data_IF_948054410127
#
_entry.id   IF_948054410127
#
_cell.length_a   1.000
_cell.length_b   1.000
_cell.length_c   1.000
_cell.angle_alpha   90.00
_cell.angle_beta   90.00
_cell.angle_gamma   90.00
#
_symmetry.space_group_name_H-M   'P 1'
#
loop_
_entity.id
_entity.type
_entity.pdbx_description
1 polymer ?
#
# COMPACT_ATOMS: atom_id res chain seq x y z
N UNK A 1 -17.40 -9.65 -3.06
CA UNK A 1 -17.08 -8.35 -4.08
C UNK A 1 -18.21 -8.76 -4.94
N UNK A 2 -18.61 -8.12 -6.28
CA UNK A 2 -19.29 -8.26 -7.25
C UNK A 2 -18.88 -9.15 -8.57
N UNK A 3 -17.36 -9.17 -8.30
CA UNK A 3 -16.54 -9.63 -9.21
C UNK A 3 -15.63 -10.86 -8.71
N UNK A 4 -14.75 -11.13 -9.45
CA UNK A 4 -14.34 -12.57 -9.04
C UNK A 4 -12.28 -12.19 -9.43
N UNK A 5 -11.81 -12.64 -8.68
CA UNK A 5 -10.45 -12.08 -8.71
C UNK A 5 -9.68 -13.44 -9.92
N UNK A 6 -8.91 -13.03 -11.17
CA UNK A 6 -8.12 -13.73 -11.71
C UNK A 6 -7.21 -14.59 -11.38
N UNK A 7 -6.78 -14.10 -10.08
CA UNK A 7 -6.02 -14.81 -9.15
C UNK A 7 -6.53 -15.73 -7.87
N UNK A 8 -6.44 -16.61 -8.01
CA UNK A 8 -6.90 -17.70 -6.81
C UNK A 8 -7.61 -16.96 -5.40
N UNK A 9 -6.65 -15.63 -5.41
CA UNK A 9 -6.32 -14.95 -4.01
C UNK A 9 -7.32 -13.95 -3.55
N UNK A 10 -7.06 -12.50 -2.73
CA UNK A 10 -7.52 -11.99 -2.13
C UNK A 10 -7.42 -10.79 -3.12
N UNK A 11 -8.32 -9.51 -3.66
CA UNK A 11 -8.18 -7.99 -3.60
C UNK A 11 -7.17 -7.93 -2.43
N UNK A 12 -6.14 -7.11 -2.49
CA UNK A 12 -5.48 -5.87 -1.99
C UNK A 12 -6.60 -4.38 -2.00
N UNK A 13 -6.70 -4.32 -0.98
CA UNK A 13 -7.07 -2.79 -0.59
C UNK A 13 -6.32 -1.80 -0.99
N UNK A 14 -5.94 -1.03 -1.49
CA UNK A 14 -5.13 0.52 -2.29
C UNK A 14 -5.75 1.78 -1.11
N UNK A 15 -6.60 1.41 -1.58
CA UNK A 15 -7.20 2.55 -0.09
C UNK A 15 -8.87 3.10 -0.39
N UNK A 16 -9.35 4.05 0.47
CA UNK A 16 -10.68 4.08 0.61
C UNK A 16 -10.17 5.63 0.23
N UNK A 17 -11.74 6.52 -0.58
CA UNK A 17 -11.87 7.93 -0.60
C UNK A 17 -13.40 8.13 -1.27
N UNK A 18 -13.75 9.17 -0.22
CA UNK A 18 -14.91 9.93 -1.10
C UNK A 18 -16.50 8.58 -1.43
N UNK A 19 -16.08 7.34 -0.58
CA UNK A 19 -17.67 6.60 -1.30
C UNK A 19 -16.81 5.54 -2.17
N UNK A 20 -15.53 5.69 -2.94
CA UNK A 20 -15.20 4.63 -3.91
C UNK A 20 -13.70 3.79 -2.81
N UNK A 21 -13.64 2.59 -3.46
CA UNK A 21 -12.74 1.77 -2.93
C UNK A 21 -11.87 1.02 -3.88
N UNK A 22 -10.37 1.53 -4.30
CA UNK A 22 -9.74 1.06 -4.84
C UNK A 22 -9.09 -0.15 -4.49
N UNK A 23 -8.87 -0.93 -5.19
CA UNK A 23 -8.55 -2.45 -5.31
C UNK A 23 -7.76 -3.10 -6.26
N UNK A 24 -6.82 -3.93 -6.13
CA UNK A 24 -5.45 -4.39 -7.05
C UNK A 24 -5.78 -5.62 -6.74
N UNK A 25 -5.73 -6.63 -7.26
CA UNK A 25 -5.46 -8.11 -7.72
C UNK A 25 -3.33 -8.05 -7.70
N UNK A 26 -3.38 -7.59 -7.31
CA UNK A 26 -1.48 -7.99 -7.28
C UNK A 26 -0.83 -8.75 -6.34
N UNK A 27 -1.91 -9.61 -5.90
CA UNK A 27 -0.99 -10.76 -5.31
C UNK A 27 -0.38 -12.24 -6.01
N UNK A 28 -1.05 -12.16 -7.77
CA UNK A 28 -0.09 -12.94 -8.37
C UNK A 28 1.45 -11.90 -8.87
N UNK A 29 2.54 -12.72 -8.84
CA UNK A 29 4.05 -11.62 -9.74
C UNK A 29 3.78 -12.72 -10.65
N UNK A 30 2.78 -13.24 -11.28
CA UNK A 30 2.94 -13.34 -12.77
C UNK A 30 2.04 -12.93 -13.94
N UNK A 31 0.79 -12.24 -13.49
CA UNK A 31 -0.62 -12.06 -13.92
C UNK A 31 -0.99 -10.71 -14.09
N UNK A 32 -1.49 -10.26 -15.30
CA UNK A 32 -1.90 -8.84 -15.05
C UNK A 32 -2.62 -8.42 -14.10
N UNK A 33 -2.70 -7.21 -13.59
CA UNK A 33 -3.18 -6.90 -12.85
C UNK A 33 -4.49 -5.83 -12.69
N UNK A 34 -5.04 -6.38 -12.24
CA UNK A 34 -6.78 -5.61 -12.45
C UNK A 34 -6.67 -4.39 -11.24
N UNK A 35 -6.68 -3.49 -11.43
CA UNK A 35 -7.30 -2.09 -10.74
C UNK A 35 -8.57 -2.49 -11.00
N UNK A 36 -9.09 -1.70 -9.74
CA UNK A 36 -10.71 -1.95 -9.63
C UNK A 36 -11.02 -0.30 -8.78
N UNK A 37 -12.02 0.22 -9.11
CA UNK A 37 -13.07 1.07 -8.72
C UNK A 37 -13.83 0.49 -8.45
N UNK A 38 -14.67 0.51 -6.75
CA UNK A 38 -15.70 -0.28 -6.29
C UNK A 38 -16.42 1.05 -5.42
N UNK A 39 -17.47 1.33 -5.68
CA UNK A 39 -18.72 1.92 -5.37
C UNK A 39 -19.50 0.74 -4.38
N UNK A 40 -19.24 0.32 -3.28
CA UNK A 40 -20.48 -0.52 -2.56
C UNK A 40 -21.97 -0.28 -2.28
N UNK A 41 -21.63 1.28 -2.05
CA UNK A 41 -23.15 1.81 -1.63
C UNK A 41 -24.48 1.31 -3.05
N UNK A 42 -23.86 1.86 -4.25
CA UNK A 42 -24.82 1.31 -5.50
C UNK A 42 -24.39 0.35 -6.34
N UNK A 43 -23.52 -0.94 -5.60
CA UNK A 43 -22.86 -1.77 -5.95
C UNK A 43 -22.19 -2.23 -7.69
N UNK A 44 -21.60 -0.87 -8.10
CA UNK A 44 -21.07 -0.73 -9.61
C UNK A 44 -19.40 -0.51 -9.37
N UNK A 45 -18.75 -1.26 -9.90
CA UNK A 45 -17.13 -0.91 -10.35
C UNK A 45 -16.92 -0.67 -11.38
N UNK A 46 -15.66 -0.35 -11.95
CA UNK A 46 -15.12 -0.02 -13.05
C UNK A 46 -13.56 -0.83 -12.89
N UNK A 47 -12.94 -1.90 -14.09
CA UNK A 47 -11.87 -2.09 -13.99
C UNK A 47 -11.51 -1.22 -14.58
N UNK A 48 -9.72 -1.06 -14.32
CA UNK A 48 -9.28 0.24 -14.79
C UNK A 48 -8.19 -0.56 -15.91
N UNK A 49 -8.38 0.44 -17.20
CA UNK A 49 -7.53 0.14 -18.61
C UNK A 49 -5.95 -0.53 -17.90
N UNK A 50 -5.43 -1.24 -18.72
CA UNK A 50 -3.96 -1.79 -18.24
C UNK A 50 -3.13 -0.43 -18.40
N UNK A 51 -2.12 -0.40 -17.11
CA UNK A 51 -1.27 0.96 -17.05
C UNK A 51 -0.14 0.49 -18.32
N UNK A 52 0.55 1.63 -18.95
CA UNK A 52 1.62 1.36 -20.08
C UNK A 52 2.70 0.52 -19.03
N UNK A 53 3.74 0.48 -18.36
CA UNK A 53 4.80 -0.01 -17.53
C UNK A 53 3.84 -1.41 -17.18
N UNK A 54 4.58 -2.35 -18.08
CA UNK A 54 3.93 -4.03 -18.47
C UNK A 54 5.65 -4.79 -17.98
N UNK A 55 5.24 -6.37 -17.47
CA UNK A 55 6.32 -6.86 -17.49
C UNK A 55 7.02 -7.30 -18.93
N UNK A 56 5.89 -7.37 -20.08
CA UNK A 56 5.77 -7.83 -21.26
C UNK A 56 7.08 -6.79 -22.26
N UNK A 57 6.92 -5.62 -21.51
CA UNK A 57 7.78 -4.66 -22.18
C UNK A 57 8.86 -4.09 -21.47
N UNK A 58 8.67 -4.46 -20.02
CA UNK A 58 9.63 -3.41 -19.55
C UNK A 58 10.60 -4.35 -18.40
N UNK A 59 10.43 -5.85 -18.65
CA UNK A 59 10.29 -6.58 -17.45
C UNK A 59 10.39 -6.66 -16.69
N UNK A 60 10.86 -7.40 -15.48
CA UNK A 60 10.82 -7.37 -13.97
C UNK A 60 10.64 -5.92 -13.39
N UNK A 61 9.71 -5.35 -12.41
CA UNK A 61 8.85 -4.15 -12.04
C UNK A 61 8.57 -4.69 -10.85
N UNK A 62 8.40 -3.34 -9.76
CA UNK A 62 7.87 -3.51 -8.54
C UNK A 62 6.95 -2.16 -9.00
N UNK A 63 5.73 -2.11 -7.93
CA UNK A 63 5.21 -1.10 -8.18
C UNK A 63 4.31 -0.43 -6.98
N UNK A 64 3.85 0.55 -6.66
CA UNK A 64 3.35 1.11 -5.46
C UNK A 64 2.05 1.45 -6.23
N UNK A 65 1.24 1.57 -5.29
CA UNK A 65 -0.24 2.18 -5.61
C UNK A 65 -0.66 3.25 -4.45
N UNK A 66 -1.48 3.99 -5.41
CA UNK A 66 -1.93 5.42 -4.64
C UNK A 66 -3.59 5.56 -4.85
N UNK A 67 -4.82 5.91 -3.63
CA UNK A 67 -5.68 6.14 -4.07
C UNK A 67 -5.97 7.80 -3.74
N UNK A 68 -6.47 8.52 -4.68
CA UNK A 68 -7.05 9.87 -3.80
C UNK A 68 -8.05 10.42 -4.31
N UNK A 69 -8.42 11.77 -4.12
CA UNK A 69 -9.58 12.67 -4.71
C UNK A 69 -8.92 13.98 -4.68
N UNK A 70 -9.33 13.97 -6.09
CA UNK A 70 -8.75 15.39 -6.40
C UNK A 70 -10.00 16.76 -6.31
N UNK A 71 -9.84 17.71 -5.05
CA UNK A 71 -10.68 18.40 -5.00
C UNK A 71 -11.15 19.64 -5.96
N UNK A 72 -9.88 19.82 -6.47
CA UNK A 72 -9.70 21.17 -7.39
C UNK A 72 -10.52 20.65 -8.91
N UNK A 73 -10.37 19.06 -8.99
CA UNK A 73 -11.27 18.49 -10.47
C UNK A 73 -12.92 18.23 -10.27
N UNK A 74 -12.70 17.93 -9.00
CA UNK A 74 -13.75 17.00 -8.49
C UNK A 74 -13.73 15.49 -8.99
N UNK A 75 -12.59 14.99 -9.12
CA UNK A 75 -12.27 13.54 -9.95
C UNK A 75 -11.50 13.22 -9.16
N UNK A 76 -11.66 11.40 -9.36
CA UNK A 76 -10.53 10.56 -8.42
C UNK A 76 -9.60 10.01 -9.33
N UNK A 77 -8.23 9.98 -8.67
CA UNK A 77 -7.30 9.60 -9.20
C UNK A 77 -6.32 8.24 -8.72
N UNK A 78 -5.52 7.80 -9.50
CA UNK A 78 -5.16 6.71 -9.22
C UNK A 78 -3.98 6.90 -9.55
N UNK A 79 -2.66 6.48 -8.91
CA UNK A 79 -1.31 6.89 -8.68
C UNK A 79 -0.65 5.69 -8.72
N UNK A 80 0.31 5.40 -9.17
CA UNK A 80 1.22 4.23 -9.84
C UNK A 80 2.54 4.04 -9.63
N UNK A 81 3.39 3.79 -9.19
CA UNK A 81 4.81 4.70 -9.04
C UNK A 81 5.67 3.16 -9.39
N UNK A 82 6.38 2.74 -11.29
CA UNK A 82 6.51 1.49 -11.34
C UNK A 82 8.53 1.64 -11.14
N UNK A 83 8.94 0.73 -10.31
CA UNK A 83 10.85 0.89 -10.15
C UNK A 83 10.57 -0.47 -11.03
N UNK A 84 11.39 -0.09 -12.22
CA UNK A 84 11.87 -1.27 -12.94
C UNK A 84 13.21 -1.41 -12.71
N UNK A 85 13.28 -2.53 -12.81
CA UNK A 85 14.81 -3.45 -12.55
C UNK A 85 15.67 -3.18 -13.79
N UNK A 86 16.63 -2.58 -13.80
CA UNK A 86 17.89 -2.15 -14.72
C UNK A 86 18.52 -3.74 -14.78
N UNK A 87 19.67 -4.26 -15.72
CA UNK A 87 20.16 -5.36 -15.96
C UNK A 87 21.05 -5.74 -14.81
N UNK A 88 21.45 -5.06 -14.17
CA UNK A 88 22.22 -5.14 -12.55
C UNK A 88 20.86 -6.34 -11.83
N UNK A 89 19.79 -6.00 -11.62
CA UNK A 89 18.86 -6.17 -10.61
C UNK A 89 18.48 -5.39 -9.76
N UNK A 90 18.91 -3.89 -10.00
CA UNK A 90 19.01 -3.23 -9.09
C UNK A 90 17.16 -2.29 -9.69
N UNK A 91 16.68 -1.77 -8.87
CA UNK A 91 15.70 -0.35 -9.22
C UNK A 91 16.39 0.52 -10.02
N UNK A 92 15.28 1.44 -10.71
CA UNK A 92 15.87 2.34 -11.80
C UNK A 92 15.11 3.39 -11.17
N UNK A 93 16.24 4.23 -10.37
CA UNK A 93 15.37 5.63 -10.13
C UNK A 93 16.23 6.78 -10.76
N UNK A 94 15.28 7.49 -11.17
CA UNK A 94 13.98 7.67 -10.59
C UNK A 94 12.81 7.06 -11.63
N UNK A 95 11.92 6.29 -11.21
CA UNK A 95 10.86 5.16 -11.38
C UNK A 95 10.16 5.60 -12.15
N UNK A 96 8.93 5.24 -13.50
CA UNK A 96 8.32 5.44 -13.80
C UNK A 96 7.18 5.79 -13.14
N UNK A 97 6.16 7.46 -13.10
CA UNK A 97 4.84 6.83 -12.52
C UNK A 97 3.66 7.36 -13.96
N UNK A 98 2.31 6.96 -13.20
CA UNK A 98 1.81 6.89 -14.07
C UNK A 98 0.23 7.57 -13.27
N UNK A 99 -0.51 8.43 -13.94
CA UNK A 99 -1.74 8.55 -12.87
C UNK A 99 -3.17 8.32 -13.84
N UNK A 100 -3.80 7.81 -13.45
CA UNK A 100 -5.25 7.37 -14.24
C UNK A 100 -6.30 8.27 -13.42
N UNK A 101 -6.99 8.97 -14.41
CA UNK A 101 -7.70 9.86 -13.60
C UNK A 101 -9.65 9.33 -13.94
N UNK A 102 -10.24 9.11 -13.30
CA UNK A 102 -11.32 8.37 -13.54
C UNK A 102 -12.53 8.74 -14.50
N UNK A 103 -12.53 10.87 -14.55
CA UNK A 103 -13.30 11.12 -15.92
C UNK A 103 -12.95 10.93 -17.40
N UNK A 104 -11.52 10.72 -17.18
CA UNK A 104 -10.78 10.38 -18.42
C UNK A 104 -10.88 9.50 -18.95
N UNK A 105 -10.96 8.33 -18.08
CA UNK A 105 -10.65 7.11 -18.73
C UNK A 105 -9.44 6.36 -19.08
N UNK A 106 -8.41 6.88 -18.69
CA UNK A 106 -7.11 6.49 -19.11
C UNK A 106 -6.09 6.48 -18.67
N UNK A 107 -4.66 6.16 -18.45
CA UNK A 107 -3.18 6.10 -17.87
C UNK A 107 -2.64 7.07 -18.80
N UNK A 108 -2.38 8.51 -17.98
CA UNK A 108 -1.08 9.29 -18.40
C UNK A 108 0.51 9.07 -17.41
N UNK A 109 1.41 9.29 -17.90
CA UNK A 109 2.74 9.25 -17.78
C UNK A 109 3.36 10.48 -17.82
N UNK A 110 3.72 10.18 -16.30
CA UNK A 110 4.77 11.87 -15.46
C UNK A 110 5.88 11.26 -15.71
N UNK A 111 6.37 12.20 -16.51
CA UNK A 111 8.10 12.37 -16.64
C UNK A 111 9.00 13.35 -15.84
N UNK A 112 8.22 13.91 -14.97
CA UNK A 112 9.06 15.49 -14.56
C UNK A 112 8.97 15.83 -13.13
N UNK A 113 9.55 15.81 -12.38
CA UNK A 113 9.28 16.45 -10.61
C UNK A 113 9.20 15.14 -10.08
N UNK A 114 9.50 13.60 -10.60
CA UNK A 114 9.46 12.53 -10.10
C UNK A 114 10.79 12.70 -9.08
N UNK A 115 10.55 12.06 -7.48
CA UNK A 115 11.80 12.33 -6.81
C UNK A 115 12.44 11.20 -6.72
N UNK A 116 14.07 11.11 -6.87
CA UNK A 116 14.86 10.27 -7.07
C UNK A 116 14.52 9.31 -5.57
N UNK A 117 13.72 9.06 -5.08
CA UNK A 117 13.23 7.99 -3.88
C UNK A 117 13.31 6.70 -4.10
N UNK A 118 13.82 5.77 -3.17
CA UNK A 118 13.74 4.82 -3.44
C UNK A 118 11.86 4.35 -2.65
N UNK A 119 11.25 3.12 -2.81
CA UNK A 119 10.37 2.89 -1.19
C UNK A 119 10.29 1.46 -1.32
N UNK A 120 9.97 0.88 -0.05
CA UNK A 120 10.06 -0.71 0.37
C UNK A 120 9.12 -1.30 -0.64
N UNK A 121 9.00 -2.41 -1.19
CA UNK A 121 8.31 -3.18 -1.89
C UNK A 121 7.40 -3.70 -0.73
N UNK A 122 7.64 -3.73 0.07
CA UNK A 122 6.63 -4.33 0.87
C UNK A 122 5.78 -3.98 1.87
N UNK A 123 5.88 -2.52 1.95
CA UNK A 123 5.15 -1.48 2.69
C UNK A 123 3.90 -0.97 1.71
N UNK A 124 3.02 -2.01 1.12
CA UNK A 124 2.05 -1.47 0.53
C UNK A 124 0.78 -0.40 1.30
N UNK A 125 1.35 -0.02 2.56
CA UNK A 125 0.33 0.62 2.99
C UNK A 125 0.24 2.34 2.31
N UNK A 126 -0.89 3.14 2.00
CA UNK A 126 -1.27 4.27 1.41
C UNK A 126 -1.41 5.11 2.73
N UNK A 127 -1.11 6.43 3.17
CA UNK A 127 -2.17 7.19 3.58
C UNK A 127 -2.62 8.78 3.08
N UNK A 128 -4.03 8.81 2.79
CA UNK A 128 -4.93 9.74 2.17
C UNK A 128 -5.20 10.44 2.84
N UNK A 129 -4.43 11.88 3.19
CA UNK A 129 -4.90 13.08 4.28
C UNK A 129 -4.41 13.97 3.33
N UNK A 130 -5.29 15.68 3.90
CA UNK A 130 -4.96 16.92 3.17
C UNK A 130 -4.28 16.64 1.53
N UNK A 131 -5.55 16.33 1.24
CA UNK A 131 -5.61 16.13 -0.84
C UNK A 131 -4.21 15.24 -1.24
N UNK A 132 -3.36 14.39 -0.39
CA UNK A 132 -2.32 13.97 -0.92
C UNK A 132 -2.38 12.54 -0.39
N UNK A 133 -1.39 11.72 -1.30
CA UNK A 133 -1.24 10.55 -1.06
C UNK A 133 -0.21 10.02 -0.44
N UNK A 134 0.31 9.45 0.70
CA UNK A 134 1.71 9.31 1.25
C UNK A 134 1.77 7.79 1.44
N UNK A 135 3.52 7.67 1.37
CA UNK A 135 4.12 6.77 0.85
C UNK A 135 5.83 6.36 1.91
N UNK A 136 6.09 5.46 2.81
CA UNK A 136 7.33 5.54 3.59
C UNK A 136 8.39 5.60 2.91
N UNK A 137 9.31 6.40 1.87
CA UNK A 137 9.98 6.14 1.28
C UNK A 137 11.80 6.53 1.82
N UNK A 138 12.67 5.93 0.87
CA UNK A 138 14.14 6.49 1.75
C UNK A 138 14.82 6.95 0.46
N UNK A 139 15.44 7.67 0.94
CA UNK A 139 16.47 8.07 0.28
C UNK A 139 18.06 7.56 0.05
N UNK A 140 18.43 6.89 -1.29
CA UNK A 140 19.45 5.76 -1.62
C UNK A 140 20.77 6.96 -1.55
N UNK A 141 20.84 8.20 -1.99
CA UNK A 141 22.20 9.17 -1.45
C UNK A 141 22.29 9.51 -0.07
N UNK A 142 21.92 8.92 0.85
CA UNK A 142 22.61 9.38 1.83
C UNK A 142 23.42 8.52 2.76
N UNK A 143 24.73 8.49 2.53
CA UNK A 143 25.45 8.03 3.39
C UNK A 143 25.55 7.51 4.76
N UNK A 144 25.91 6.47 4.89
CA UNK A 144 25.29 5.57 6.13
C UNK A 144 24.17 4.52 6.63
N UNK A 145 23.33 4.56 5.40
CA UNK A 145 21.74 3.55 5.45
C UNK A 145 21.14 4.59 5.48
N UNK A 146 19.45 3.91 4.94
CA UNK A 146 18.39 4.03 5.08
C UNK A 146 17.67 5.53 5.75
N UNK A 147 18.16 6.18 5.16
CA UNK A 147 17.35 7.80 5.59
C UNK A 147 15.82 7.98 5.54
N UNK A 148 15.24 7.05 5.76
CA UNK A 148 13.64 7.04 5.82
C UNK A 148 12.92 8.68 6.19
N UNK A 149 11.93 8.69 4.84
CA UNK A 149 11.00 9.74 5.02
C UNK A 149 9.30 9.74 4.46
N UNK A 150 8.55 10.65 4.27
CA UNK A 150 7.76 10.15 3.73
C UNK A 150 7.27 10.73 2.15
N UNK A 151 7.29 10.07 1.03
CA UNK A 151 7.14 11.26 -0.15
C UNK A 151 5.80 11.02 0.12
N UNK A 152 4.77 12.18 -0.44
CA UNK A 152 3.89 12.69 -0.67
C UNK A 152 3.42 12.95 -2.46
N UNK A 153 2.62 12.59 -2.76
CA UNK A 153 2.04 13.20 -3.71
C UNK A 153 0.65 14.29 -3.91
N UNK A 154 0.69 14.83 -3.81
CA UNK A 154 -0.78 16.28 -4.33
C UNK A 154 -1.48 15.79 -5.34
N UNK A 155 -2.41 15.23 -5.18
CA UNK A 155 -3.40 14.95 -6.01
C UNK A 155 -4.42 15.80 -7.21
N UNK A 156 -4.34 16.88 -6.19
CA UNK A 156 -5.04 17.91 -6.99
C UNK A 156 -3.86 18.70 -8.01
N UNK A 157 -2.80 19.02 -7.76
CA UNK A 157 -1.60 19.93 -8.28
C UNK A 157 -0.79 18.80 -9.39
N UNK A 158 -0.82 17.66 -8.95
CA UNK A 158 0.19 16.22 -9.34
C UNK A 158 1.74 16.55 -9.28
N UNK A 159 2.08 16.81 -7.98
CA UNK A 159 3.37 17.05 -7.55
C UNK A 159 3.82 16.22 -6.77
N UNK A 160 5.00 16.01 -6.69
CA UNK A 160 5.47 14.85 -5.66
C UNK A 160 6.18 16.01 -4.68
N UNK A 161 6.16 15.77 -3.23
CA UNK A 161 6.82 17.01 -1.64
C UNK A 161 7.30 15.75 -0.94
N UNK A 162 7.90 16.26 -0.12
CA UNK A 162 8.85 15.05 0.87
C UNK A 162 8.11 15.83 2.56
N UNK A 163 8.09 14.63 3.50
CA UNK A 163 7.36 15.20 4.62
C UNK A 163 8.71 14.57 5.52
N UNK A 164 9.61 15.37 5.96
CA UNK A 164 10.64 15.01 7.13
C UNK A 164 9.82 14.32 8.08
N UNK A 165 11.22 13.04 8.49
CA UNK A 165 10.63 12.58 9.76
C UNK A 165 11.02 12.71 10.35
N UNK A 166 11.48 13.45 12.11
CA UNK A 166 12.01 13.01 13.57
C UNK A 166 12.97 12.43 13.17
N UNK A 167 14.83 12.57 13.45
CA UNK A 167 15.52 11.53 13.79
C UNK A 167 14.80 10.10 14.49
N UNK A 168 14.59 10.22 15.27
CA UNK A 168 14.30 8.63 15.98
C UNK A 168 13.22 7.96 14.91
N UNK A 169 12.48 8.41 13.87
CA UNK A 169 11.74 7.65 13.30
C UNK A 169 12.81 7.77 11.68
N UNK A 170 13.59 8.71 11.46
CA UNK A 170 14.33 8.54 10.19
C UNK A 170 15.30 7.72 9.80
N UNK A 171 16.04 7.49 10.65
CA UNK A 171 17.04 6.55 11.05
C UNK A 171 16.76 4.89 11.50
N UNK A 172 15.49 4.71 11.05
CA UNK A 172 14.77 3.37 11.09
C UNK A 172 14.96 2.61 9.54
N UNK A 173 15.03 1.84 9.53
CA UNK A 173 15.14 1.41 7.65
C UNK A 173 13.42 1.18 7.71
N UNK A 174 12.71 1.80 6.68
CA UNK A 174 11.28 2.14 6.06
C UNK A 174 10.31 0.74 6.28
N UNK A 175 11.38 -0.48 6.14
CA UNK A 175 10.52 -1.88 6.37
C UNK A 175 9.47 -1.26 7.90
N UNK A 176 10.58 -1.25 8.91
CA UNK A 176 9.78 -0.58 10.24
C UNK A 176 8.95 0.02 10.13
N UNK A 177 8.49 0.74 9.85
CA UNK A 177 7.77 2.05 9.07
C UNK A 177 6.30 1.52 8.40
N UNK A 178 5.36 2.20 9.22
CA UNK A 178 3.81 2.36 7.95
C UNK A 178 3.19 3.57 8.26
N UNK A 179 2.92 4.20 7.00
CA UNK A 179 1.60 5.05 7.56
C UNK A 179 0.24 4.82 7.88
N UNK A 180 -0.32 5.57 8.09
CA UNK A 180 -1.78 5.19 8.16
C UNK A 180 -2.13 6.64 8.85
N UNK A 181 -3.36 6.78 8.71
CA UNK A 181 -4.32 8.02 8.92
C UNK A 181 -5.40 7.55 10.46
N UNK A 182 -5.40 8.77 11.06
CA UNK A 182 -6.22 8.87 12.48
C UNK A 182 -7.09 10.18 12.30
N UNK A 183 -8.40 10.43 12.26
CA UNK A 183 -8.97 11.19 11.46
C UNK A 183 -8.40 12.27 10.42
N UNK A 184 -8.06 13.16 10.69
CA UNK A 184 -7.28 14.05 9.27
C UNK A 184 -5.37 14.43 9.64
N UNK A 185 -5.35 13.46 10.54
CA UNK A 185 -4.08 13.58 11.15
C UNK A 185 -3.12 12.00 9.99
N UNK A 186 -1.80 12.48 9.58
CA UNK A 186 -1.29 11.67 9.06
C UNK A 186 -0.53 11.36 10.63
N UNK A 187 -0.22 9.84 10.47
CA UNK A 187 0.72 8.99 11.69
C UNK A 187 1.56 7.87 11.45
N UNK A 188 2.59 7.71 12.00
CA UNK A 188 3.11 6.54 11.59
C UNK A 188 2.99 5.47 12.01
N UNK A 189 3.24 4.42 12.48
CA UNK A 189 3.81 2.98 13.17
C UNK A 189 5.03 2.83 13.03
N UNK A 190 5.75 3.03 14.49
CA UNK A 190 7.02 2.23 14.08
C UNK A 190 7.15 0.78 15.07
N UNK A 191 8.06 -0.01 14.45
CA UNK A 191 7.93 -1.62 14.68
C UNK A 191 9.55 -1.37 15.35
N UNK A 192 9.79 -1.91 16.54
CA UNK A 192 10.93 -2.36 17.20
C UNK A 192 10.99 -3.48 17.46
N UNK A 193 11.83 -4.27 17.52
CA UNK A 193 12.51 -5.54 17.81
C UNK A 193 13.47 -5.81 18.68
N UNK A 194 13.40 -4.65 20.20
CA UNK A 194 14.73 -5.28 21.11
C UNK A 194 14.76 -6.63 21.48
N UNK A 195 15.29 -7.29 21.59
CA UNK A 195 16.29 -8.74 22.37
C UNK A 195 14.53 -9.61 22.86
N UNK A 196 13.84 -9.72 21.44
CA UNK A 196 12.80 -11.37 21.64
C UNK A 196 11.36 -9.89 22.45
N UNK A 197 11.43 -8.95 22.28
CA UNK A 197 9.88 -8.39 22.19
C UNK A 197 9.47 -7.32 21.02
N UNK A 198 8.26 -7.91 20.08
CA UNK A 198 7.92 -6.90 19.11
C UNK A 198 7.17 -5.69 20.11
N UNK A 199 7.27 -4.58 19.42
CA UNK A 199 6.76 -3.36 20.02
C UNK A 199 6.79 -1.98 19.08
N UNK A 200 5.72 -1.85 18.64
CA UNK A 200 5.56 -0.99 17.88
C UNK A 200 4.68 0.55 18.54
N UNK A 201 5.54 2.05 18.59
CA UNK A 201 5.46 2.97 18.34
C UNK A 201 4.45 3.78 17.46
N UNK A 202 3.21 4.69 18.52
CA UNK A 202 2.63 5.56 17.78
C UNK A 202 3.15 6.60 17.68
N UNK A 203 3.00 7.52 16.48
CA UNK A 203 3.20 8.33 16.23
C UNK A 203 2.66 9.50 15.01
N UNK A 204 2.32 10.74 15.35
CA UNK A 204 1.31 11.93 14.84
C UNK A 204 1.74 12.91 14.14
N UNK A 205 1.98 13.72 13.57
CA UNK A 205 2.12 14.79 12.69
C UNK A 205 1.20 15.77 13.25
N UNK A 206 1.38 16.74 14.31
CA UNK A 206 0.28 17.50 14.95
C UNK A 206 -0.36 18.52 13.86
N UNK A 207 1.13 19.25 13.35
CA UNK A 207 0.78 19.88 12.23
C UNK A 207 0.94 19.96 10.70
N UNK A 208 0.38 19.46 10.00
CA UNK A 208 0.47 19.00 8.66
C UNK A 208 2.24 19.54 8.10
N UNK A 209 3.38 18.71 7.41
CA UNK A 209 3.92 19.58 6.80
C UNK A 209 5.29 19.57 8.14
N UNK A 210 4.83 20.49 9.41
CA UNK A 210 6.18 20.28 10.12
C UNK A 210 6.44 19.36 11.24
N UNK A 211 7.81 19.10 10.82
CA UNK A 211 8.66 18.11 11.18
C UNK A 211 8.76 18.13 12.25
N UNK A 212 8.77 19.14 13.32
CA UNK A 212 9.04 19.89 14.82
C UNK A 212 7.59 18.81 15.43
N UNK A 213 5.94 19.45 14.84
CA UNK A 213 5.10 18.85 15.34
C UNK A 213 4.42 17.44 15.84
N UNK A 214 5.95 16.43 14.95
CA UNK A 214 5.38 14.86 15.21
C UNK A 214 6.11 14.63 16.57
N UNK A 215 4.71 14.33 17.47
CA UNK A 215 4.89 13.78 18.51
C UNK A 215 4.56 11.97 19.24
N UNK A 216 5.47 11.88 19.42
CA UNK A 216 4.53 10.16 19.63
C UNK A 216 4.02 10.17 21.24
N UNK A 217 2.71 9.55 20.80
CA UNK A 217 1.59 9.30 21.27
C UNK A 217 2.44 8.38 22.33
N UNK A 218 2.14 6.64 22.58
CA UNK A 218 2.58 6.21 23.02
C UNK A 218 3.01 4.44 22.43
N UNK A 219 3.30 3.84 23.04
CA UNK A 219 4.11 2.41 22.86
C UNK A 219 3.07 1.41 23.46
N UNK A 220 3.07 0.33 21.92
CA UNK A 220 2.05 -0.53 22.34
C UNK A 220 3.12 -2.19 22.41
N UNK A 221 3.09 -2.76 23.25
CA UNK A 221 4.11 -4.54 23.56
C UNK A 221 2.90 -5.30 22.81
N UNK A 222 3.22 -5.79 21.54
CA UNK A 222 2.71 -6.50 21.10
C UNK A 222 3.41 -8.07 21.07
N UNK A 223 3.53 -8.23 22.67
CA UNK A 223 3.54 -9.76 23.36
C UNK A 223 1.78 -10.62 22.85
N UNK A 224 1.72 -12.18 23.24
CA UNK A 224 0.76 -12.78 23.10
C UNK A 224 0.38 -12.67 21.97
N UNK A 225 1.32 -12.71 21.03
CA UNK A 225 0.79 -12.98 19.65
C UNK A 225 0.28 -12.52 18.78
N UNK A 226 -0.03 -10.68 19.10
CA UNK A 226 -0.15 -9.85 18.27
C UNK A 226 0.70 -9.03 17.13
N UNK A 227 0.34 -9.15 16.32
CA UNK A 227 1.54 -8.73 14.77
C UNK A 227 1.76 -7.51 14.58
N UNK A 228 0.40 -6.94 14.13
CA UNK A 228 0.46 -5.46 13.56
C UNK A 228 -0.76 -4.77 13.97
N UNK A 229 -0.29 -3.34 14.21
CA UNK A 229 -1.14 -2.46 14.09
C UNK A 229 -1.69 -2.32 12.70
N UNK A 230 -2.80 -2.22 12.60
CA UNK A 230 -3.95 -2.05 11.01
C UNK A 230 -4.28 -0.44 11.06
N UNK A 231 -4.66 0.34 11.75
CA UNK A 231 -5.50 1.35 11.92
C UNK A 231 -6.18 1.63 13.56
N UNK A 232 -6.61 2.77 12.80
CA UNK A 232 -7.58 3.56 14.37
C UNK A 232 -8.90 2.90 14.31
N UNK A 233 -9.73 3.18 15.28
CA UNK A 233 -10.84 3.44 15.34
C UNK A 233 -11.23 4.90 15.72
N UNK A 234 -12.58 5.53 15.53
CA UNK A 234 -12.83 6.64 15.63
C UNK A 234 -12.44 6.98 16.92
N UNK A 235 -12.78 6.08 18.02
CA UNK A 235 -12.48 6.66 19.33
C UNK A 235 -11.21 6.56 20.29
N UNK A 236 -9.88 6.80 19.13
CA UNK A 236 -8.35 6.56 19.09
C UNK A 236 -8.43 4.79 19.72
N UNK A 237 -9.27 4.17 19.29
CA UNK A 237 -8.57 2.69 20.05
C UNK A 237 -7.75 2.14 18.96
N UNK A 238 -6.73 1.67 18.98
CA UNK A 238 -5.86 0.82 17.74
C UNK A 238 -6.27 -0.58 17.62
N UNK A 239 -6.38 -1.17 16.13
CA UNK A 239 -6.73 -2.31 15.98
C UNK A 239 -5.44 -2.78 15.69
N UNK A 240 -5.65 -3.96 15.92
CA UNK A 240 -4.41 -5.15 15.81
C UNK A 240 -4.78 -6.34 15.51
N UNK A 241 -3.90 -6.84 14.12
CA UNK A 241 -3.97 -8.18 14.04
C UNK A 241 -3.13 -8.95 14.69
N UNK A 242 -3.43 -9.96 15.10
CA UNK A 242 -2.82 -11.34 15.87
C UNK A 242 -2.31 -12.22 14.80
N UNK A 243 -1.29 -13.07 14.88
CA UNK A 243 -0.83 -14.40 14.45
C UNK A 243 -1.41 -15.27 14.19
N UNK A 244 -2.85 -14.89 14.68
CA UNK A 244 -3.53 -16.23 14.74
C UNK A 244 -4.86 -15.69 13.74
N UNK A 245 -4.83 -14.73 12.78
CA UNK A 245 -5.74 -13.95 12.11
C UNK A 245 -7.18 -13.77 12.95
N UNK A 246 -6.67 -13.14 14.19
CA UNK A 246 -7.85 -12.24 14.74
C UNK A 246 -7.84 -11.23 15.18
N UNK A 247 -8.59 -10.05 14.98
CA UNK A 247 -8.87 -8.77 15.34
C UNK A 247 -8.82 -7.87 15.96
N UNK A 248 -8.35 -7.44 17.03
CA UNK A 248 -8.40 -7.57 17.92
C UNK A 248 -8.49 -4.88 18.55
N UNK A 249 -9.37 -4.98 19.22
CA UNK A 249 -9.37 -3.50 19.88
C UNK A 249 -8.26 -3.61 20.76
N UNK A 250 -7.37 -2.44 20.65
CA UNK A 250 -6.39 -2.03 22.19
C UNK A 250 -7.02 -0.02 22.02
N UNK A 251 -7.20 -0.30 23.36
CA UNK A 251 -7.40 1.19 23.97
C UNK A 251 -6.24 1.16 24.96
N UNK A 252 -5.32 2.44 24.74
CA UNK A 252 -3.85 3.21 24.96
C UNK A 252 -3.90 3.63 26.21
N UNK A 253 -4.98 4.15 26.51
CA UNK A 253 -5.92 4.85 27.77
C UNK A 253 -5.71 3.69 28.95
N UNK A 254 -6.78 2.82 29.00
CA UNK A 254 -6.77 1.89 29.79
C UNK A 254 -6.25 0.79 29.76
N UNK A 255 -5.39 0.54 28.56
CA UNK A 255 -4.15 -0.79 28.10
C UNK A 255 -5.49 -1.94 27.90
N UNK A 256 -6.59 -1.92 27.99
CA UNK A 256 -7.19 -3.11 27.59
C UNK A 256 -7.33 -3.15 25.89
N UNK A 257 -7.65 -4.73 25.73
CA UNK A 257 -7.85 -5.47 24.79
C UNK A 257 -9.12 -5.91 24.35
N UNK A 258 -9.75 -5.55 23.61
CA UNK A 258 -11.42 -6.43 23.13
C UNK A 258 -11.33 -7.34 21.83
N UNK A 259 -11.72 -8.43 21.75
CA UNK A 259 -11.53 -9.24 20.66
C UNK A 259 -12.97 -8.94 20.34
N UNK A 260 -13.30 -8.62 18.66
CA UNK A 260 -13.86 -7.74 17.52
C UNK A 260 -14.97 -8.83 16.67
N UNK A 261 -14.26 -10.33 17.14
CA UNK A 261 -14.89 -11.53 16.47
C UNK A 261 -14.70 -11.79 15.28
N UNK A 262 -14.03 -10.61 14.81
CA UNK A 262 -13.49 -10.58 13.42
C UNK A 262 -12.23 -11.88 12.63
N UNK A 263 -12.49 -12.67 11.76
CA UNK A 263 -10.37 -13.45 11.11
C UNK A 263 -10.83 -13.24 10.27
N UNK A 264 -9.20 -13.49 9.94
CA UNK A 264 -9.06 -13.37 8.36
C UNK A 264 -7.46 -13.77 8.51
N UNK A 265 -7.00 -13.45 7.32
CA UNK A 265 -5.35 -14.14 6.70
C UNK A 265 -5.02 -12.67 7.33
N UNK A 266 -4.01 -12.41 7.89
CA UNK A 266 -3.33 -11.61 8.82
C UNK A 266 -2.68 -9.97 7.57
N UNK A 267 -2.02 -10.87 6.59
CA UNK A 267 -2.08 -9.71 5.02
C UNK A 267 -3.44 -9.42 4.28
N UNK A 268 -4.41 -10.37 4.67
CA UNK A 268 -6.34 -9.53 4.01
C UNK A 268 -6.80 -8.07 5.25
N UNK A 269 -6.42 -7.56 6.19
CA UNK A 269 -6.63 -6.89 7.27
C UNK A 269 -6.67 -5.54 6.47
N UNK A 270 -7.60 -4.56 5.81
CA UNK A 270 -7.35 -3.47 5.79
C UNK A 270 -8.62 -2.79 6.28
N UNK A 271 -8.52 -1.45 7.20
CA UNK A 271 -9.04 -0.60 7.84
C UNK A 271 -9.24 0.47 7.33
N UNK A 272 -10.35 1.26 6.99
CA UNK A 272 -9.96 2.96 6.57
C UNK A 272 -11.89 3.05 6.79
N UNK A 273 -11.90 4.68 7.22
CA UNK A 273 -13.41 5.54 7.00
C UNK A 273 -13.65 5.13 5.81
N UNK A 274 -14.95 4.31 5.38
CA UNK A 274 -16.21 4.68 4.60
C UNK A 274 -17.04 5.53 5.21
N UNK A 275 -17.59 5.74 3.63
CA UNK A 275 -18.71 6.86 3.59
C UNK A 275 -19.73 6.44 2.91
N UNK A 276 -20.73 6.44 2.76
CA UNK A 276 -21.62 6.31 1.63
C UNK A 276 -21.83 7.01 0.39
N UNK A 277 -21.60 6.58 -0.44
CA UNK A 277 -21.98 8.09 -1.73
C UNK A 277 -22.40 7.28 -2.86
N UNK A 278 -23.08 7.88 -3.64
CA UNK A 278 -24.35 7.34 -4.94
C UNK A 278 -22.96 8.38 -6.33
N UNK A 279 -21.68 7.89 -5.72
CA UNK A 279 -20.89 8.21 -7.38
C UNK A 279 -21.11 7.40 -8.54
N UNK A 280 -21.83 8.02 -9.32
CA UNK A 280 -21.65 6.84 -10.19
C UNK A 280 -20.68 6.65 -11.27
N UNK A 281 -20.14 5.37 -11.22
CA UNK A 281 -18.78 4.90 -12.14
C UNK A 281 -19.40 4.79 -13.00
N UNK A 282 -19.28 5.53 -14.35
CA UNK A 282 -19.33 5.61 -16.04
C UNK A 282 -17.99 4.31 -16.09
N UNK A 283 -18.89 3.61 -16.92
CA UNK A 283 -18.10 2.66 -18.00
C UNK A 283 -17.47 3.64 -18.76
N UNK A 284 -16.46 3.50 -19.44
CA UNK A 284 -16.05 4.49 -20.80
C UNK A 284 -16.80 4.16 -21.76
N UNK A 285 -17.31 3.76 -22.80
CA UNK A 285 -17.99 3.77 -23.79
C UNK A 285 -17.68 2.44 -24.32
N UNK A 286 -18.75 1.82 -23.76
CA UNK A 286 -19.08 0.20 -23.97
C UNK A 286 -20.14 -0.56 -23.08
N UNK A 287 -21.29 -0.70 -23.07
CA UNK A 287 -22.00 -1.10 -22.59
C UNK A 287 -22.77 -2.47 -22.76
N UNK A 288 -21.30 -3.37 -23.13
CA UNK A 288 -21.38 -4.33 -22.80
C UNK A 288 -22.29 -5.50 -21.76
N UNK A 289 -23.26 -5.14 -22.04
CA UNK A 289 -23.84 -6.01 -20.37
C UNK A 289 -23.22 -7.51 -20.29
N UNK A 290 -22.61 -7.31 -19.16
CA UNK A 290 -22.40 -8.41 -18.43
C UNK A 290 -21.94 -10.11 -19.27
N UNK A 291 -21.21 -9.87 -20.33
CA UNK A 291 -20.55 -11.28 -20.53
C UNK A 291 -18.87 -10.95 -19.98
N UNK A 292 -18.67 -12.37 -19.49
CA UNK A 292 -17.40 -12.64 -19.08
C UNK A 292 -16.98 -12.87 -20.63
N UNK A 293 -15.72 -12.60 -20.76
CA UNK A 293 -15.30 -13.32 -21.73
C UNK A 293 -15.19 -14.27 -21.76
N UNK A 294 -15.50 -15.33 -21.79
CA UNK A 294 -15.11 -16.73 -21.97
C UNK A 294 -13.85 -16.76 -22.70
N UNK A 295 -12.40 -17.00 -22.38
CA UNK A 295 -11.89 -17.64 -23.38
C UNK A 295 -11.79 -18.89 -22.90
N UNK A 296 -12.62 -19.97 -23.59
CA UNK A 296 -12.44 -21.33 -24.34
C UNK A 296 -12.03 -21.37 -25.23
N UNK A 297 -11.29 -22.32 -25.22
CA UNK A 297 -10.19 -23.01 -25.73
C UNK A 297 -9.19 -23.12 -26.32
N UNK A 298 -7.58 -23.32 -26.03
CA UNK A 298 -6.73 -23.81 -27.05
C UNK A 298 -6.22 -25.01 -25.72
N UNK A 299 -6.23 -26.63 -26.81
CA UNK A 299 -6.47 -27.42 -26.40
C UNK A 299 -5.42 -27.92 -25.22
N UNK A 300 -5.65 -29.25 -24.48
CA UNK A 300 -5.08 -30.19 -24.14
C UNK A 300 -3.77 -30.59 -24.97
N UNK A 301 -2.75 -31.25 -24.51
CA UNK A 301 -1.41 -31.18 -24.58
C UNK A 301 -0.72 -31.64 -23.06
N UNK A 302 -1.08 -32.73 -23.29
CA UNK A 302 -1.03 -33.56 -21.81
C UNK A 302 0.56 -33.98 -21.29
N UNK A 303 0.94 -33.14 -19.99
CA UNK A 303 1.99 -33.31 -19.31
C UNK A 303 2.55 -33.45 -18.14
N UNK A 304 3.14 -34.83 -17.53
CA UNK A 304 3.02 -34.58 -16.07
C UNK A 304 3.15 -33.93 -15.18
N UNK A 305 2.28 -33.92 -14.10
CA UNK A 305 2.32 -33.35 -12.82
C UNK A 305 3.62 -33.93 -12.48
N UNK A 306 4.54 -33.22 -12.23
CA UNK A 306 6.05 -32.98 -11.23
C UNK A 306 4.89 -31.94 -10.02
N UNK A 307 4.89 -32.57 -9.01
CA UNK A 307 4.88 -31.68 -7.51
C UNK A 307 5.23 -30.60 -7.63
N UNK A 308 5.33 -29.42 -8.00
CA UNK A 308 5.91 -28.54 -7.05
C UNK A 308 5.39 -27.95 -6.02
N UNK A 309 5.50 -28.27 -5.05
CA UNK A 309 5.33 -27.74 -3.54
C UNK A 309 5.25 -26.35 -3.63
N UNK A 310 3.84 -25.48 -3.28
CA UNK A 310 3.79 -23.77 -3.43
C UNK A 310 4.40 -23.54 -2.05
N UNK A 311 5.33 -22.61 -2.26
CA UNK A 311 6.27 -21.81 -1.86
C UNK A 311 5.61 -21.41 -0.31
N UNK A 312 5.96 -22.63 1.23
CA UNK A 312 5.37 -22.13 2.18
C UNK A 312 6.27 -21.16 2.65
N UNK A 313 5.54 -20.01 3.09
CA UNK A 313 5.78 -18.77 3.77
C UNK A 313 6.62 -19.41 5.13
N UNK A 314 7.92 -18.67 5.59
CA UNK A 314 8.21 -18.92 6.42
C UNK A 314 7.67 -17.87 7.74
N UNK A 315 6.90 -19.25 8.45
CA UNK A 315 5.67 -18.48 9.48
C UNK A 315 6.99 -18.57 10.72
N UNK A 316 8.15 -18.15 10.57
CA UNK A 316 9.00 -17.96 11.92
C UNK A 316 10.05 -17.05 11.16
N UNK A 317 9.87 -15.29 11.36
CA UNK A 317 10.97 -14.47 11.63
C UNK A 317 12.04 -14.81 12.68
N UNK A 318 12.75 -15.80 12.42
CA UNK A 318 13.30 -16.04 13.06
C UNK A 318 15.06 -15.41 12.66
N UNK A 319 14.84 -14.35 13.28
CA UNK A 319 16.70 -13.55 12.27
C UNK A 319 17.53 -14.29 11.48
N UNK A 320 17.51 -13.80 10.68
CA UNK A 320 18.63 -14.24 9.69
C UNK A 320 18.97 -12.80 9.32
N UNK A 321 20.21 -12.71 9.98
CA UNK A 321 20.77 -11.27 9.44
C UNK A 321 21.64 -11.99 8.32
N UNK A 322 20.69 -11.55 6.87
CA UNK A 322 21.21 -11.44 5.74
C UNK A 322 22.46 -9.77 6.15
N UNK A 323 23.15 -9.84 6.15
CA UNK A 323 24.16 -8.83 6.15
C UNK A 323 24.32 -8.86 4.24
N UNK A 324 23.54 -7.75 3.86
CA UNK A 324 23.37 -7.33 2.99
C UNK A 324 24.04 -6.01 2.67
N UNK A 325 25.54 -6.27 3.14
CA UNK A 325 26.48 -5.18 2.63
C UNK A 325 25.69 -4.20 1.83
N UNK A 326 25.49 -2.94 2.10
CA UNK A 326 25.46 -2.03 1.29
C UNK A 326 26.66 -1.33 1.16
N UNK A 327 27.34 -1.74 0.06
CA UNK A 327 29.22 -1.55 -0.44
C UNK A 327 28.37 -0.75 -1.50
N UNK A 328 28.58 0.36 -1.01
CA UNK A 328 29.26 1.10 -2.22
C UNK A 328 28.64 1.72 -4.32
N UNK A 329 27.74 3.08 -3.82
CA UNK A 329 27.79 3.80 -4.83
C UNK A 329 28.92 4.57 -4.59
N UNK A 330 29.57 4.56 -5.00
CA UNK A 330 30.71 5.15 -5.99
C UNK A 330 30.99 5.48 -7.23
N UNK A 331 30.54 6.91 -7.69
CA UNK A 331 30.41 7.29 -9.00
C UNK A 331 29.64 6.88 -10.19
#
# INVERSE_FOLDING_TARGET
FPFKTQSKNHFRVVGSCNGLICLSDDYSIFHAYDIILWNPSVRKFVILPRPRVTEMIHGSYMFLLGFGFDCKSNDYKVVRVAYIKGRNGRDLIPPEVEVYTLSSGYWRSFSTGVPPYGMFGYSWTQAFVNGAIHWIGYDPCVAGGDHSLIVSFDVGDEVFGELMLPDGLAAQCGQDLSVSVFGEVLAVFQYKYPAKKLRCSVWMMMEYGVVNSWTKLYTIDLQGGLQKPIGFRKNGEVLLATGRGKLISYDPYFQQMRSMGIHGAIDSFYIDTYMESLVLLRTGVGDVGGQASSYDDIADGGGEENGVEAPQWPGNFKGAKEEQECRGWTR
#
